data_IF_483720955519
#
_entry.id   IF_483720955519
#
_cell.length_a   1.000
_cell.length_b   1.000
_cell.length_c   1.000
_cell.angle_alpha   90.00
_cell.angle_beta   90.00
_cell.angle_gamma   90.00
#
_symmetry.space_group_name_H-M   'P 1'
#
loop_
_entity.id
_entity.type
_entity.pdbx_description
1 polymer ?
#
# COMPACT_ATOMS: atom_id res chain seq x y z
N UNK A 1 6.57 6.10 -10.07
CA UNK A 1 8.27 5.77 -9.64
C UNK A 1 7.89 6.03 -7.71
N UNK A 2 8.42 4.41 -7.49
CA UNK A 2 8.84 4.32 -6.00
C UNK A 2 9.49 6.03 -5.29
N UNK A 3 8.83 6.10 -4.18
CA UNK A 3 9.37 7.36 -3.48
C UNK A 3 10.27 6.54 -1.92
N UNK A 4 11.47 6.60 -2.03
CA UNK A 4 12.10 6.13 -0.89
C UNK A 4 12.28 7.26 0.22
N UNK A 5 11.99 6.68 1.45
CA UNK A 5 11.99 7.37 2.87
C UNK A 5 13.55 7.43 3.31
N UNK A 6 14.08 8.02 4.08
CA UNK A 6 15.17 7.82 4.67
C UNK A 6 15.21 7.11 6.30
N UNK A 7 13.45 6.79 6.63
CA UNK A 7 12.95 6.26 7.36
C UNK A 7 12.82 4.86 7.36
N UNK A 8 13.19 3.83 7.77
CA UNK A 8 12.64 2.52 7.86
C UNK A 8 13.21 1.50 6.82
N UNK A 9 13.39 0.89 6.59
CA UNK A 9 13.93 -0.11 5.36
C UNK A 9 13.54 -0.33 4.24
N UNK A 10 14.28 -0.18 3.46
CA UNK A 10 14.14 0.06 2.00
C UNK A 10 13.50 -1.64 1.39
N UNK A 11 13.40 -2.72 1.90
CA UNK A 11 12.49 -3.76 1.68
C UNK A 11 10.96 -3.32 1.87
N UNK A 12 10.79 -2.75 2.93
CA UNK A 12 9.20 -3.07 3.77
C UNK A 12 8.64 -1.76 2.36
N UNK A 13 9.68 -0.64 2.43
CA UNK A 13 8.79 0.25 1.47
C UNK A 13 8.25 -0.41 -0.03
N UNK A 14 9.62 -1.36 -0.68
CA UNK A 14 8.68 -1.80 -1.92
C UNK A 14 7.74 -2.90 -1.64
N UNK A 15 7.55 -3.59 -0.60
CA UNK A 15 6.45 -4.42 -0.23
C UNK A 15 5.48 -3.62 0.10
N UNK A 16 5.30 -2.26 0.50
CA UNK A 16 4.09 -1.34 0.80
C UNK A 16 3.83 -0.53 -0.51
N UNK A 17 4.61 -0.08 -1.72
CA UNK A 17 4.14 0.17 -2.72
C UNK A 17 3.70 -0.87 -3.43
N UNK A 18 4.11 -2.57 -3.64
CA UNK A 18 3.45 -3.06 -4.63
C UNK A 18 1.83 -3.76 -3.97
N UNK A 19 1.40 -3.73 -2.36
CA UNK A 19 0.50 -4.00 -1.63
C UNK A 19 -0.62 -2.45 -2.11
N UNK A 20 0.05 -1.35 -2.41
CA UNK A 20 -0.55 0.37 -2.59
C UNK A 20 -1.07 -0.16 -4.14
N UNK A 21 -0.17 -0.32 -4.70
CA UNK A 21 -0.84 -0.45 -6.53
C UNK A 21 -1.71 -1.75 -6.53
N UNK A 22 -1.77 -2.89 -5.62
CA UNK A 22 -2.52 -3.64 -6.09
C UNK A 22 -4.17 -3.33 -5.13
N UNK A 23 -3.94 -2.75 -4.18
CA UNK A 23 -5.19 -1.98 -3.46
C UNK A 23 -5.82 -1.07 -4.57
N UNK A 24 -5.30 -0.62 -5.26
CA UNK A 24 -5.29 0.50 -6.28
C UNK A 24 -5.59 0.28 -7.39
N UNK A 25 -5.72 -1.21 -7.74
CA UNK A 25 -5.57 -1.66 -9.07
C UNK A 25 -4.51 -1.24 -10.30
N UNK A 26 -3.50 -0.73 -10.11
CA UNK A 26 -2.40 -0.47 -10.86
C UNK A 26 -1.91 -1.96 -11.57
N UNK A 27 -1.45 -2.77 -10.55
CA UNK A 27 -1.22 -4.47 -10.55
C UNK A 27 -2.39 -5.06 -10.43
N UNK A 28 -2.49 -6.35 -10.99
CA UNK A 28 -3.61 -7.09 -11.25
C UNK A 28 -3.31 -8.41 -10.68
N UNK A 29 -4.77 -8.82 -10.31
CA UNK A 29 -4.33 -11.06 -9.78
C UNK A 29 -3.65 -11.10 -10.84
N UNK A 30 -2.93 -11.93 -10.96
CA UNK A 30 -2.30 -12.83 -11.90
C UNK A 30 -0.93 -12.53 -12.96
N UNK A 31 -0.87 -10.80 -12.60
CA UNK A 31 0.03 -9.87 -13.15
C UNK A 31 1.52 -10.82 -13.19
N UNK A 32 2.13 -10.84 -14.40
CA UNK A 32 3.60 -11.47 -14.02
C UNK A 32 4.40 -10.30 -13.61
N UNK A 33 5.21 -10.27 -12.32
CA UNK A 33 6.04 -8.90 -12.40
C UNK A 33 7.56 -9.10 -12.64
N UNK A 34 8.35 -7.81 -12.95
CA UNK A 34 9.77 -7.66 -13.06
C UNK A 34 10.17 -8.99 -12.55
N UNK A 35 11.30 -9.19 -12.72
CA UNK A 35 12.55 -9.64 -12.11
C UNK A 35 13.13 -9.22 -10.99
N UNK A 36 13.86 -9.87 -10.12
CA UNK A 36 14.05 -9.08 -8.64
C UNK A 36 15.37 -8.26 -9.54
N UNK A 37 16.04 -8.67 -10.49
CA UNK A 37 17.16 -8.03 -11.22
C UNK A 37 16.92 -6.52 -11.92
N UNK A 38 15.35 -6.84 -12.71
CA UNK A 38 15.25 -5.98 -13.47
C UNK A 38 14.73 -4.88 -12.88
N UNK A 39 13.71 -5.47 -11.20
CA UNK A 39 13.21 -4.54 -10.53
C UNK A 39 14.41 -3.67 -10.30
N UNK A 40 15.10 -3.88 -9.76
CA UNK A 40 16.60 -3.53 -8.68
C UNK A 40 16.85 -1.99 -9.77
N UNK A 41 16.90 -2.59 -10.86
CA UNK A 41 17.70 -1.64 -12.01
C UNK A 41 16.70 -0.57 -12.49
N UNK A 42 15.53 -0.85 -11.97
CA UNK A 42 14.52 0.27 -12.46
C UNK A 42 14.33 1.40 -11.48
N UNK A 43 14.20 0.64 -10.67
CA UNK A 43 14.16 1.44 -8.99
C UNK A 43 15.33 1.98 -8.12
N UNK A 44 16.65 1.67 -9.04
CA UNK A 44 18.09 1.88 -8.32
C UNK A 44 18.20 1.28 -7.16
N UNK A 45 17.85 0.37 -6.40
CA UNK A 45 17.79 -0.37 -5.38
C UNK A 45 18.93 -1.29 -5.74
N UNK A 46 19.53 -1.94 -4.33
CA UNK A 46 20.04 -3.47 -4.39
C UNK A 46 19.43 -4.82 -4.44
N UNK A 47 19.76 -5.72 -5.28
CA UNK A 47 18.62 -6.67 -5.90
C UNK A 47 18.77 -7.70 -4.67
N UNK A 48 19.69 -7.70 -3.53
CA UNK A 48 19.30 -8.51 -2.56
C UNK A 48 17.97 -7.94 -1.39
N UNK A 49 18.06 -6.56 -1.64
CA UNK A 49 16.96 -5.92 -1.11
C UNK A 49 15.25 -6.04 -1.65
N UNK A 50 15.64 -6.08 -3.19
CA UNK A 50 14.58 -6.51 -4.21
C UNK A 50 14.16 -8.07 -3.65
N UNK A 51 15.39 -8.94 -3.56
CA UNK A 51 14.38 -10.24 -3.64
C UNK A 51 13.84 -10.09 -1.75
N UNK A 52 14.87 -9.67 -0.89
CA UNK A 52 13.94 -9.99 0.42
C UNK A 52 12.40 -9.13 0.19
N UNK A 53 12.16 -8.23 -0.48
CA UNK A 53 10.82 -7.61 -0.26
C UNK A 53 9.89 -8.68 -1.33
N UNK A 54 10.93 -9.38 -2.55
CA UNK A 54 9.74 -10.44 -3.44
C UNK A 54 9.27 -11.25 -2.02
N UNK A 55 10.08 -11.91 -1.20
CA UNK A 55 10.09 -13.27 -0.40
C UNK A 55 9.46 -12.63 0.95
N UNK A 56 9.36 -11.54 1.16
CA UNK A 56 8.33 -10.87 1.91
C UNK A 56 6.78 -11.05 1.47
N UNK A 57 6.27 -10.46 0.53
CA UNK A 57 5.36 -10.26 -0.63
C UNK A 57 4.62 -11.98 -0.59
N UNK A 58 5.97 -13.21 -1.01
CA UNK A 58 5.57 -14.43 -0.74
C UNK A 58 4.86 -15.00 0.05
N UNK A 59 5.44 -14.53 1.60
CA UNK A 59 5.36 -14.89 2.79
C UNK A 59 4.06 -14.32 2.95
N UNK A 60 3.60 -13.10 2.28
CA UNK A 60 2.11 -12.40 3.16
C UNK A 60 1.40 -13.38 2.08
N UNK A 61 1.68 -14.06 0.96
CA UNK A 61 0.57 -14.35 0.19
C UNK A 61 -0.29 -13.74 -0.76
N UNK A 62 0.92 -12.49 -1.02
CA UNK A 62 0.89 -11.61 -2.34
C UNK A 62 1.11 -12.22 -3.35
N UNK A 63 2.39 -12.42 -3.91
CA UNK A 63 3.19 -12.98 -4.78
C UNK A 63 3.64 -14.44 -4.80
N UNK A 64 3.34 -15.40 -5.65
CA UNK A 64 4.34 -16.78 -6.05
C UNK A 64 4.85 -16.69 -7.20
N UNK A 65 6.24 -17.23 -6.88
CA UNK A 65 7.11 -17.84 -7.57
C UNK A 65 6.91 -19.02 -8.44
N UNK A 66 6.54 -19.18 -9.74
CA UNK A 66 6.92 -20.05 -11.04
C UNK A 66 7.99 -20.43 -10.96
N UNK A 67 8.49 -21.57 -11.23
CA UNK A 67 9.47 -22.34 -11.57
C UNK A 67 9.78 -22.16 -12.94
N UNK A 68 10.29 -21.37 -14.00
CA UNK A 68 10.93 -21.10 -15.04
C UNK A 68 10.08 -19.92 -15.51
N UNK A 69 9.32 -19.51 -14.97
CA UNK A 69 8.35 -18.56 -15.30
C UNK A 69 8.16 -17.26 -14.78
N UNK A 70 8.85 -17.41 -13.66
CA UNK A 70 8.53 -15.90 -12.68
C UNK A 70 7.83 -15.40 -11.54
N UNK A 71 7.96 -14.62 -11.09
CA UNK A 71 7.18 -13.87 -9.69
C UNK A 71 5.74 -13.25 -10.40
N UNK A 72 4.64 -14.01 -9.81
CA UNK A 72 3.49 -13.56 -10.35
C UNK A 72 2.67 -12.95 -8.98
N UNK A 73 1.93 -12.10 -9.15
CA UNK A 73 0.95 -11.57 -8.12
C UNK A 73 -0.28 -12.88 -7.57
N UNK A 74 -0.88 -13.49 -7.01
CA UNK A 74 -1.38 -14.58 -6.83
C UNK A 74 -2.82 -14.58 -7.28
N UNK A 75 -3.43 -15.77 -8.25
CA UNK A 75 -4.74 -15.39 -8.60
C UNK A 75 -6.07 -15.80 -7.62
N UNK A 76 -6.67 -15.08 -6.73
CA UNK A 76 -7.18 -14.83 -5.74
C UNK A 76 -8.14 -13.87 -5.64
N UNK A 77 -9.24 -13.80 -5.69
CA UNK A 77 -10.32 -13.06 -5.74
C UNK A 77 -10.44 -12.24 -4.27
N UNK A 78 -10.27 -12.61 -3.67
CA UNK A 78 -10.39 -12.78 -2.24
C UNK A 78 -9.34 -11.73 -1.66
N UNK A 79 -7.72 -11.92 -2.21
CA UNK A 79 -6.79 -10.94 -1.98
C UNK A 79 -6.88 -9.42 -2.18
N UNK A 80 -7.41 -8.98 -2.67
CA UNK A 80 -7.48 -7.31 -2.90
C UNK A 80 -8.53 -7.28 -1.83
N UNK A 81 -9.66 -7.57 -1.68
CA UNK A 81 -10.65 -6.85 -0.48
C UNK A 81 -9.68 -7.27 0.48
N UNK A 82 -8.78 -8.92 1.00
CA UNK A 82 -8.56 -8.41 2.14
C UNK A 82 -7.50 -7.77 2.44
N UNK A 83 -7.02 -7.09 1.42
CA UNK A 83 -5.26 -6.49 1.71
C UNK A 83 -5.94 -5.17 2.39
N UNK A 84 -6.93 -4.81 1.39
CA UNK A 84 -7.55 -3.30 1.86
C UNK A 84 -8.09 -3.35 3.35
N UNK A 85 -8.79 -4.37 3.61
CA UNK A 85 -9.27 -4.18 4.81
C UNK A 85 -8.26 -4.00 5.78
N UNK A 86 -6.85 -5.13 6.03
CA UNK A 86 -5.79 -4.94 6.95
C UNK A 86 -5.31 -3.78 6.65
N UNK A 87 -4.80 -3.28 5.56
CA UNK A 87 -4.23 -1.46 5.40
C UNK A 87 -4.95 -0.46 6.46
N UNK A 88 -6.43 -0.68 5.44
CA UNK A 88 -7.52 -0.05 6.35
C UNK A 88 -7.23 -0.40 8.07
N UNK A 89 -7.72 -1.59 8.42
CA UNK A 89 -7.78 -1.91 10.08
C UNK A 89 -6.23 -1.10 10.43
N UNK A 90 -5.45 -1.35 10.41
CA UNK A 90 -3.97 -0.31 10.57
C UNK A 90 -4.26 0.61 10.99
N UNK A 91 -4.35 1.64 9.91
CA UNK A 91 -4.47 2.87 10.00
C UNK A 91 -5.51 3.62 10.81
N UNK A 92 -6.59 2.53 10.79
CA UNK A 92 -7.49 3.06 11.51
C UNK A 92 -7.62 3.09 13.31
N UNK A 93 -6.78 1.70 12.99
CA UNK A 93 -6.30 1.51 14.51
C UNK A 93 -4.77 2.76 15.33
N UNK A 94 -4.04 3.04 14.27
CA UNK A 94 -2.97 3.98 14.96
C UNK A 94 -4.19 5.19 14.77
N UNK A 95 -5.09 5.66 14.11
CA UNK A 95 -5.64 6.89 14.53
C UNK A 95 -6.33 7.15 15.27
N UNK A 96 -7.35 5.92 15.80
CA UNK A 96 -7.97 5.99 17.02
C UNK A 96 -6.98 5.79 18.01
N UNK A 97 -5.62 4.95 18.18
CA UNK A 97 -4.63 5.17 19.67
C UNK A 97 -4.71 7.06 20.00
N UNK A 98 -4.14 7.72 18.72
CA UNK A 98 -3.65 8.88 18.17
C UNK A 98 -5.10 9.55 18.88
N UNK A 99 -6.13 9.96 18.15
CA UNK A 99 -7.30 10.52 19.05
C UNK A 99 -7.75 10.19 20.30
N UNK A 100 -7.48 9.01 20.61
CA UNK A 100 -7.96 8.97 22.33
C UNK A 100 -6.30 9.47 23.25
N UNK A 101 -5.48 9.37 22.89
CA UNK A 101 -4.41 9.91 23.57
C UNK A 101 -4.28 11.65 23.86
N UNK A 102 -5.15 12.16 22.37
CA UNK A 102 -5.30 13.65 22.41
C UNK A 102 -6.87 14.13 23.30
N UNK A 103 -7.30 13.01 23.78
CA UNK A 103 -8.75 13.60 24.58
C UNK A 103 -9.93 13.50 23.93
N UNK A 104 -9.95 12.82 23.06
CA UNK A 104 -11.36 12.77 21.60
C UNK A 104 -11.98 11.13 22.31
N UNK A 105 -13.30 11.41 22.12
CA UNK A 105 -13.98 10.62 22.81
C UNK A 105 -14.68 9.73 21.78
N UNK A 106 -14.87 8.44 21.97
CA UNK A 106 -15.34 7.96 20.66
C UNK A 106 -16.46 8.54 19.74
N UNK A 107 -17.56 9.30 20.88
CA UNK A 107 -18.71 9.89 20.16
C UNK A 107 -18.47 11.32 19.16
N UNK A 108 -17.03 11.60 19.70
CA UNK A 108 -17.07 12.90 18.77
C UNK A 108 -15.85 12.88 17.61
N UNK A 109 -15.04 11.33 17.36
CA UNK A 109 -14.21 11.20 16.28
C UNK A 109 -14.82 11.33 15.21
N UNK A 110 -16.26 10.33 14.92
CA UNK A 110 -17.30 10.51 13.80
C UNK A 110 -17.89 11.69 13.07
N UNK A 111 -17.63 12.49 14.21
CA UNK A 111 -18.38 13.93 13.83
C UNK A 111 -17.40 14.67 12.96
N UNK A 112 -15.89 14.61 13.74
CA UNK A 112 -14.47 15.23 12.70
C UNK A 112 -14.07 15.02 12.06
N UNK A 113 -14.43 13.46 11.35
CA UNK A 113 -14.14 12.80 10.46
C UNK A 113 -15.25 13.23 9.40
N UNK A 114 -16.31 13.27 9.60
CA UNK A 114 -17.84 13.73 8.77
C UNK A 114 -17.06 15.36 8.18
N UNK A 115 -17.00 16.35 9.15
CA UNK A 115 -16.82 17.49 9.02
C UNK A 115 -15.28 17.42 8.30
N UNK A 116 -13.94 16.76 8.29
CA UNK A 116 -12.79 16.85 7.51
C UNK A 116 -13.45 16.53 5.96
N UNK A 117 -13.63 15.46 6.06
CA UNK A 117 -14.55 14.64 5.09
C UNK A 117 -14.93 16.10 3.38
N UNK A 118 -16.17 16.42 4.23
CA UNK A 118 -16.84 17.52 3.58
C UNK A 118 -15.58 18.41 3.22
N UNK A 119 -15.13 19.38 4.09
CA UNK A 119 -13.67 20.37 3.59
C UNK A 119 -13.13 19.96 2.25
N UNK A 120 -12.37 18.64 2.90
CA UNK A 120 -11.54 18.31 1.17
C UNK A 120 -12.26 17.79 0.26
N UNK A 121 -13.80 17.50 0.08
CA UNK A 121 -14.54 17.90 -1.11
C UNK A 121 -14.92 18.89 -1.72
N UNK A 122 -14.99 20.50 -0.97
CA UNK A 122 -14.81 21.59 -1.11
C UNK A 122 -13.75 22.20 -2.11
N UNK A 123 -12.60 22.00 -1.30
CA UNK A 123 -11.15 21.85 -1.84
C UNK A 123 -10.81 21.12 -3.23
N UNK A 124 -11.52 20.40 -3.53
CA UNK A 124 -11.09 19.50 -4.70
C UNK A 124 -11.62 19.84 -5.48
N UNK A 125 -13.12 20.47 -5.51
CA UNK A 125 -13.85 20.50 -6.74
C UNK A 125 -13.53 22.12 -7.57
N UNK A 126 -12.82 23.17 -5.84
CA UNK A 126 -12.13 24.62 -6.17
C UNK A 126 -11.04 24.41 -7.59
N UNK A 127 -9.99 23.33 -7.10
CA UNK A 127 -9.25 23.07 -7.71
C UNK A 127 -9.60 22.22 -9.41
N UNK A 128 -10.22 22.10 -10.02
CA UNK A 128 -10.62 21.69 -10.97
C UNK A 128 -11.49 22.87 -11.98
N UNK A 129 -12.03 24.20 -10.89
CA UNK A 129 -12.41 25.38 -11.58
C UNK A 129 -11.28 26.18 -12.07
N UNK A 130 -10.61 26.38 -11.64
CA UNK A 130 -9.35 26.80 -11.56
C UNK A 130 -7.96 26.63 -12.49
N UNK A 131 -8.46 25.32 -13.23
CA UNK A 131 -7.59 24.78 -14.31
C UNK A 131 -8.29 24.40 -15.39
#
# INVERSE_FOLDING_TARGET
MIHFSDSGPIYLQIVEDFKLQLANGTLKSGEKLPSGRDLAIQIKVNPNTVARAYQELERQGITETRRGLGTFIVENKDLVPKLREAMSMKIIDDFLMYMKAAGFSADEIPALITEALRNKSDESQKKVEEN
#
